data_IF_896816859320
#
_entry.id   IF_896816859320
#
_cell.length_a   1.000
_cell.length_b   1.000
_cell.length_c   1.000
_cell.angle_alpha   90.00
_cell.angle_beta   90.00
_cell.angle_gamma   90.00
#
_symmetry.space_group_name_H-M   'P 1'
#
loop_
_entity.id
_entity.type
_entity.pdbx_description
1 polymer ?
#
# COMPACT_ATOMS: atom_id res chain seq x y z
N UNK A 1 -2.91 10.12 14.31
CA UNK A 1 -2.26 10.12 12.66
C UNK A 1 -3.95 9.04 12.13
N UNK A 2 -3.94 9.10 10.75
CA UNK A 2 -4.97 9.17 10.15
C UNK A 2 -4.92 7.67 9.50
N UNK A 3 -5.37 6.47 9.95
CA UNK A 3 -4.97 5.20 8.99
C UNK A 3 -5.81 5.40 7.54
N UNK A 4 -4.74 5.18 6.61
CA UNK A 4 -5.40 5.28 5.72
C UNK A 4 -5.97 6.39 4.70
N UNK A 5 -5.49 7.22 4.63
CA UNK A 5 -5.52 8.80 4.01
C UNK A 5 -4.30 8.47 3.08
N UNK A 6 -4.90 8.47 1.79
CA UNK A 6 -4.11 8.59 0.38
C UNK A 6 -3.11 9.97 0.66
N UNK A 7 -1.78 10.16 -0.05
CA UNK A 7 -1.14 11.05 0.00
C UNK A 7 -1.58 12.07 -1.26
N UNK A 8 -1.32 13.13 -1.00
CA UNK A 8 -1.81 14.21 -2.29
C UNK A 8 -0.75 13.99 -3.67
N UNK A 9 -1.34 13.50 -4.53
CA UNK A 9 -0.66 13.21 -5.81
C UNK A 9 -0.98 14.76 -6.85
N UNK A 10 0.40 14.72 -7.30
CA UNK A 10 1.04 15.68 -8.35
C UNK A 10 0.16 15.67 -9.63
N UNK A 11 0.29 14.21 -10.11
CA UNK A 11 -0.62 13.68 -11.42
C UNK A 11 -1.48 12.74 -11.20
N UNK A 12 -2.70 12.18 -12.10
CA UNK A 12 -3.31 11.31 -12.12
C UNK A 12 -2.41 9.37 -12.47
N UNK A 13 -0.91 10.30 -12.89
CA UNK A 13 -0.37 8.54 -13.46
C UNK A 13 0.70 8.38 -11.57
N UNK A 14 0.61 9.10 -10.91
CA UNK A 14 1.57 9.06 -9.73
C UNK A 14 0.19 8.15 -9.06
N UNK A 15 -0.87 8.84 -8.84
CA UNK A 15 -1.81 8.21 -8.01
C UNK A 15 -2.37 6.91 -8.29
N UNK A 16 -2.52 6.24 -9.82
CA UNK A 16 -2.69 5.23 -10.31
C UNK A 16 -1.39 4.38 -9.72
N UNK A 17 -0.02 4.36 -9.94
CA UNK A 17 0.99 4.28 -9.38
C UNK A 17 1.07 3.65 -7.93
N UNK A 18 0.65 4.59 -7.08
CA UNK A 18 0.38 4.32 -5.69
C UNK A 18 -0.42 3.10 -5.53
N UNK A 19 -1.74 3.27 -5.77
CA UNK A 19 -2.98 2.36 -5.90
C UNK A 19 -2.36 1.00 -6.10
N UNK A 20 -1.45 0.26 -7.07
CA UNK A 20 -1.26 0.06 -7.69
C UNK A 20 -0.53 -0.85 -7.05
N UNK A 21 0.28 -0.37 -6.29
CA UNK A 21 1.41 -0.81 -5.21
C UNK A 21 0.55 -1.12 -3.56
N UNK A 22 -0.57 -0.40 -3.51
CA UNK A 22 -1.32 -0.33 -2.29
C UNK A 22 -1.91 -1.74 -2.74
N UNK A 23 -2.30 -2.01 -3.67
CA UNK A 23 -3.09 -3.56 -3.96
C UNK A 23 -1.75 -4.20 -3.72
N UNK A 24 -1.17 -4.30 -4.65
CA UNK A 24 -0.13 -5.71 -4.31
C UNK A 24 0.34 -5.37 -2.46
N UNK A 25 0.66 -4.90 -2.15
CA UNK A 25 0.73 -4.99 -0.59
C UNK A 25 -0.08 -5.23 0.01
N UNK A 26 -1.39 -5.00 0.24
CA UNK A 26 -2.64 -5.85 0.38
C UNK A 26 -2.68 -7.30 0.12
N UNK A 27 -2.66 -7.30 -1.25
CA UNK A 27 -2.60 -9.05 -1.51
C UNK A 27 -1.71 -9.77 -0.35
N UNK A 28 0.14 -9.49 -0.21
CA UNK A 28 1.40 -9.55 0.12
C UNK A 28 0.76 -9.86 1.53
N UNK A 29 0.12 -8.69 2.27
CA UNK A 29 0.10 -8.96 3.81
C UNK A 29 -1.25 -9.87 4.02
N UNK A 30 -2.15 -9.62 3.22
CA UNK A 30 -3.41 -10.72 3.10
C UNK A 30 -2.94 -12.52 3.13
N UNK A 31 -1.96 -12.51 1.93
CA UNK A 31 -1.17 -13.91 2.14
C UNK A 31 0.23 -13.85 2.89
N UNK A 32 0.76 -13.43 2.97
CA UNK A 32 2.43 -13.94 3.68
C UNK A 32 2.53 -12.82 4.65
N UNK A 33 1.77 -12.29 5.50
CA UNK A 33 2.02 -11.38 6.39
C UNK A 33 3.42 -9.95 5.69
N UNK A 34 2.92 -8.83 7.07
CA UNK A 34 3.25 -7.54 6.88
C UNK A 34 4.64 -7.55 6.33
N UNK A 35 5.47 -8.18 6.94
CA UNK A 35 7.29 -8.16 6.49
C UNK A 35 7.83 -8.98 5.45
N UNK A 36 6.90 -10.11 5.21
CA UNK A 36 7.33 -10.29 3.78
C UNK A 36 6.62 -9.26 2.57
N UNK A 37 5.42 -8.23 2.44
CA UNK A 37 4.68 -7.98 1.76
C UNK A 37 5.89 -6.28 1.81
N UNK A 38 6.47 -6.11 2.60
CA UNK A 38 7.27 -4.86 2.80
C UNK A 38 8.55 -5.23 2.13
N UNK A 39 9.00 -6.05 1.97
CA UNK A 39 10.42 -6.90 1.81
C UNK A 39 10.34 -6.71 0.26
N UNK A 40 8.89 -7.26 -0.19
CA UNK A 40 8.51 -7.27 -1.57
C UNK A 40 8.75 -6.20 -1.80
N UNK A 41 7.93 -5.16 -1.46
CA UNK A 41 7.98 -3.60 -2.22
C UNK A 41 9.07 -2.89 -2.15
N UNK A 42 9.97 -3.19 -1.45
CA UNK A 42 11.77 -2.69 -1.44
C UNK A 42 12.14 -3.55 -2.28
N UNK A 43 11.84 -4.16 -2.71
CA UNK A 43 12.45 -4.69 -4.46
C UNK A 43 11.89 -4.67 -5.30
N UNK A 44 10.88 -3.89 -5.26
CA UNK A 44 10.04 -3.33 -6.75
C UNK A 44 9.59 -1.70 -6.98
N UNK A 45 9.29 -1.80 -5.74
CA UNK A 45 9.03 0.28 -5.80
C UNK A 45 10.35 0.72 -5.89
N UNK A 46 10.21 2.23 -6.99
CA UNK A 46 11.34 2.79 -7.35
C UNK A 46 11.65 3.71 -5.74
N UNK A 47 12.90 3.83 -5.48
CA UNK A 47 13.34 4.93 -4.27
C UNK A 47 12.57 5.90 -4.00
N UNK A 48 11.39 6.62 -5.00
CA UNK A 48 10.64 7.61 -4.77
C UNK A 48 9.40 7.34 -3.98
N UNK A 49 9.23 5.93 -3.87
CA UNK A 49 7.72 6.14 -3.05
C UNK A 49 7.79 5.93 -1.47
N UNK A 50 6.89 6.27 -0.62
CA UNK A 50 6.86 6.07 0.54
C UNK A 50 6.43 4.67 0.92
N UNK A 51 7.45 3.52 0.83
CA UNK A 51 6.75 2.16 1.14
C UNK A 51 5.86 2.56 3.01
N UNK A 52 6.29 3.32 3.46
CA UNK A 52 5.47 3.44 4.82
C UNK A 52 4.16 3.88 4.29
N UNK A 53 3.62 4.81 3.67
CA UNK A 53 2.38 5.47 3.25
C UNK A 53 1.80 4.18 2.55
N UNK A 54 2.28 3.51 1.86
CA UNK A 54 1.52 1.95 0.58
C UNK A 54 0.96 1.25 2.01
N UNK A 55 1.80 0.77 2.99
CA UNK A 55 1.85 0.00 3.70
C UNK A 55 0.57 -0.07 4.87
N UNK A 56 0.65 1.35 4.83
CA UNK A 56 -0.33 2.24 5.87
C UNK A 56 -1.76 1.99 5.44
N UNK A 57 -1.94 2.29 3.85
CA UNK A 57 -2.79 2.61 3.25
C UNK A 57 -3.73 1.15 2.84
N UNK A 58 -2.94 -0.08 3.13
CA UNK A 58 -2.89 -1.14 2.72
C UNK A 58 -3.85 -2.08 3.67
N UNK A 59 -3.25 -1.79 5.04
CA UNK A 59 -3.98 -2.26 6.37
C UNK A 59 -5.07 -1.82 6.47
N UNK A 60 -5.14 -0.31 6.14
CA UNK A 60 -6.26 0.29 6.49
C UNK A 60 -7.84 -0.10 5.38
N UNK A 61 -7.55 -0.55 4.10
CA UNK A 61 -8.10 -1.16 3.16
C UNK A 61 -8.84 -2.87 3.73
N UNK A 62 -7.81 -3.31 4.26
CA UNK A 62 -8.27 -4.44 4.80
C UNK A 62 -9.20 -4.50 6.08
N UNK A 63 -8.92 -3.26 6.97
CA UNK A 63 -9.95 -3.09 8.15
C UNK A 63 -11.15 -2.82 7.40
N UNK A 64 -11.19 -2.09 6.49
CA UNK A 64 -12.38 -1.68 5.72
C UNK A 64 -13.32 -2.71 4.85
N UNK A 65 -12.54 -4.00 4.74
CA UNK A 65 -13.51 -4.74 4.09
C UNK A 65 -14.49 -5.53 5.49
N UNK A 66 -15.73 -5.74 5.29
CA UNK A 66 -16.10 -6.41 6.41
C UNK A 66 -16.26 -8.49 6.26
N UNK A 67 -15.42 -8.74 7.31
CA UNK A 67 -15.69 -9.90 7.11
C UNK A 67 -16.86 -10.46 7.06
N UNK A 68 -17.66 -10.92 5.90
CA UNK A 68 -18.74 -11.17 5.53
C UNK A 68 -18.26 -13.26 5.05
#
# INVERSE_FOLDING_TARGET
MAIGERPCFLSRGQEREFEMLVGYARCGISSCGEGHARLALEAVVPLSHDIGAIIRCAKADLEAVPHG
#
